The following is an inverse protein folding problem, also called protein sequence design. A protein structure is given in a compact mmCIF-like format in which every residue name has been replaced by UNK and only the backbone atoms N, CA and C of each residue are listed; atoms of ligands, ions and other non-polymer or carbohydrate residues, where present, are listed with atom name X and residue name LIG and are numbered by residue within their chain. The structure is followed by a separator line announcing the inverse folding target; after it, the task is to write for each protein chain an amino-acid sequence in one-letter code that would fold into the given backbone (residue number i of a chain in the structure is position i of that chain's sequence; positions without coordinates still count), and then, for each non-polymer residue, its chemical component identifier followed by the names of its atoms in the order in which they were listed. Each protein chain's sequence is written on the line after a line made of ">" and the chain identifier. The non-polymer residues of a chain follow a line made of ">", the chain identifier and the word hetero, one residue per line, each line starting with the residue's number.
data_IF_554652926258
#
_entry.id   IF_554652926258
#
_cell.length_a   1.000
_cell.length_b   1.000
_cell.length_c   1.000
_cell.angle_alpha   90.00
_cell.angle_beta   90.00
_cell.angle_gamma   90.00
#
_symmetry.space_group_name_H-M   'P 1'
#
loop_
_entity.id
_entity.type
_entity.pdbx_description
1 polymer ?
#
# COMPACT_ATOMS: atom_id res chain seq x y z
N UNK A 1 -3.28 -7.67 19.07
CA UNK A 1 -4.59 -7.81 18.57
C UNK A 1 -5.71 -7.34 18.90
N UNK A 2 -5.76 -6.80 20.69
CA UNK A 2 -6.46 -5.92 21.38
C UNK A 2 -6.39 -4.25 21.06
N UNK A 3 -5.26 -3.91 20.86
CA UNK A 3 -4.95 -2.52 20.39
C UNK A 3 -5.30 -2.13 19.22
N UNK A 4 -5.05 -3.05 18.36
CA UNK A 4 -5.64 -2.72 17.08
C UNK A 4 -7.20 -2.55 16.67
N UNK A 5 -7.41 -3.50 17.51
CA UNK A 5 -8.98 -3.80 17.45
C UNK A 5 -9.80 -2.26 17.65
N UNK A 6 -9.16 -1.87 19.24
CA UNK A 6 -9.62 -0.91 19.91
C UNK A 6 -9.54 0.34 18.90
N UNK A 7 -8.18 0.17 18.34
CA UNK A 7 -7.68 1.70 17.09
C UNK A 7 -9.05 1.82 16.03
N UNK A 8 -9.03 0.26 15.59
CA UNK A 8 -10.31 0.00 14.75
C UNK A 8 -11.35 1.06 15.46
N UNK A 9 -12.05 0.55 16.20
CA UNK A 9 -13.44 0.49 16.82
C UNK A 9 -13.32 2.26 16.98
N UNK A 10 -12.09 2.78 17.94
CA UNK A 10 -12.18 4.34 18.45
C UNK A 10 -12.50 5.14 16.78
N UNK A 11 -12.05 4.20 15.92
CA UNK A 11 -11.74 5.42 14.19
C UNK A 11 -12.98 4.60 13.38
N UNK A 12 -13.86 4.07 13.57
CA UNK A 12 -14.65 3.82 12.89
C UNK A 12 -15.72 4.22 11.99
N UNK A 13 -15.32 6.18 12.10
CA UNK A 13 -15.96 6.58 11.84
C UNK A 13 -15.86 6.95 10.33
N UNK A 14 -13.97 6.51 10.18
CA UNK A 14 -13.23 7.06 8.74
C UNK A 14 -12.78 5.85 8.56
N UNK A 15 -12.90 4.78 9.21
CA UNK A 15 -11.52 3.03 9.04
C UNK A 15 -12.37 2.63 8.93
N UNK A 16 -13.02 1.92 7.30
CA UNK A 16 -13.66 0.63 7.01
C UNK A 16 -12.32 -0.17 6.77
N UNK A 17 -12.09 -1.60 6.92
CA UNK A 17 -11.30 -2.63 7.49
C UNK A 17 -11.91 -3.61 6.58
N UNK A 18 -11.11 -4.28 5.44
CA UNK A 18 -11.63 -5.57 4.98
C UNK A 18 -10.60 -6.64 5.12
N UNK A 19 -11.03 -7.58 5.91
CA UNK A 19 -10.15 -9.06 5.66
C UNK A 19 -10.55 -9.35 4.54
N UNK A 20 -8.84 -10.03 3.83
CA UNK A 20 -8.68 -10.42 2.71
C UNK A 20 -8.52 -12.41 3.24
N UNK A 21 -8.92 -12.98 2.31
CA UNK A 21 -7.96 -14.63 2.55
C UNK A 21 -7.03 -14.61 2.86
N UNK A 22 -6.18 -15.95 3.80
CA UNK A 22 -5.39 -15.85 3.92
C UNK A 22 -4.42 -16.76 2.45
N UNK A 23 -3.51 -16.24 2.21
CA UNK A 23 -2.17 -16.37 1.35
C UNK A 23 -2.89 -15.51 0.13
N UNK A 24 -3.74 -15.09 0.53
CA UNK A 24 -4.22 -14.25 -1.38
C UNK A 24 -3.37 -12.65 -1.41
N UNK A 25 -2.28 -13.24 -1.93
CA UNK A 25 -1.32 -11.83 -2.12
C UNK A 25 -1.85 -11.07 -3.41
N UNK A 26 -2.26 -11.38 -4.25
CA UNK A 26 -2.86 -10.89 -5.56
C UNK A 26 -3.76 -10.13 -5.16
N UNK A 27 -4.51 -10.67 -4.48
CA UNK A 27 -5.80 -8.90 -3.95
C UNK A 27 -5.03 -8.47 -2.99
N UNK A 28 -4.05 -8.20 -2.56
CA UNK A 28 -3.00 -6.88 -1.67
C UNK A 28 -2.46 -6.07 -2.62
N UNK A 29 -3.02 -4.84 -2.79
CA UNK A 29 -1.96 -3.80 -3.46
C UNK A 29 -0.75 -3.52 -2.80
N UNK A 30 -0.62 -3.89 -2.08
CA UNK A 30 0.92 -3.40 -1.64
C UNK A 30 1.97 -4.03 -2.19
N UNK A 31 1.62 -5.22 -2.53
CA UNK A 31 2.57 -6.13 -3.17
C UNK A 31 2.95 -5.36 -4.99
N UNK A 32 1.40 -4.68 -5.54
CA UNK A 32 2.52 -3.99 -6.29
C UNK A 32 2.92 -2.66 -6.52
N UNK A 33 2.81 -1.89 -5.29
CA UNK A 33 3.90 -1.00 -4.91
C UNK A 33 5.36 -1.44 -4.64
N UNK A 34 5.92 -2.59 -4.16
CA UNK A 34 6.61 -3.09 -3.68
C UNK A 34 7.11 -3.94 -4.97
N UNK A 35 6.80 -4.43 -5.78
CA UNK A 35 7.15 -4.66 -7.21
C UNK A 35 7.52 -3.75 -7.61
N UNK A 36 6.66 -2.70 -7.93
CA UNK A 36 7.57 -0.98 -8.51
C UNK A 36 8.53 -0.64 -7.99
N UNK A 37 8.77 -0.86 -6.40
CA UNK A 37 9.96 0.19 -5.62
C UNK A 37 11.51 -0.88 -6.37
N UNK A 38 10.51 -2.34 -6.21
CA UNK A 38 11.95 -3.46 -6.00
C UNK A 38 12.76 -3.28 -7.51
N UNK A 39 11.35 -2.81 -8.72
CA UNK A 39 11.83 -2.90 -10.14
C UNK A 39 13.33 -1.75 -10.27
N UNK A 40 12.53 -0.39 -9.24
CA UNK A 40 13.17 0.64 -9.45
C UNK A 40 14.35 0.69 -8.95
N UNK A 41 14.89 -0.46 -8.01
CA UNK A 41 15.98 -0.80 -7.71
C UNK A 41 17.02 -1.56 -8.10
N UNK A 42 16.92 -2.59 -8.74
CA UNK A 42 17.56 -3.46 -9.78
C UNK A 42 19.02 -3.01 -9.73
N UNK A 43 19.29 -1.72 -9.84
CA UNK A 43 20.44 -1.54 -10.50
C UNK A 43 21.42 -1.19 -9.71
N UNK A 44 20.83 -1.12 -8.44
CA UNK A 44 21.77 -0.41 -7.23
C UNK A 44 22.43 -1.42 -6.44
N UNK A 45 23.83 -0.66 -5.93
CA UNK A 45 24.27 -1.65 -5.43
C UNK A 45 24.95 -0.74 -3.70
N UNK A 46 24.21 -1.26 -2.63
CA UNK A 46 24.48 -0.69 -1.77
C UNK A 46 25.29 -1.00 -0.72
N UNK A 47 25.98 -0.15 -0.26
CA UNK A 47 27.41 -0.46 0.97
C UNK A 47 26.61 -0.40 2.43
N UNK A 48 25.84 0.36 2.89
CA UNK A 48 25.19 0.63 4.28
C UNK A 48 23.95 0.64 3.99
N UNK A 49 23.29 0.64 5.09
CA UNK A 49 21.88 0.44 5.74
C UNK A 49 20.98 2.04 5.65
N UNK A 50 22.43 3.04 6.42
CA UNK A 50 21.71 4.22 5.97
C UNK A 50 21.30 4.63 4.36
N UNK A 51 22.16 4.07 3.94
CA UNK A 51 22.50 4.95 2.30
C UNK A 51 21.35 3.85 1.16
N UNK A 52 20.40 2.06 1.87
CA UNK A 52 19.38 1.83 1.31
C UNK A 52 18.32 2.32 2.26
N UNK A 53 17.96 3.03 3.35
CA UNK A 53 16.95 3.61 3.58
C UNK A 53 16.74 4.50 3.27
N UNK A 54 17.50 5.84 2.45
CA UNK A 54 17.28 6.79 2.08
C UNK A 54 16.87 6.48 0.61
N UNK A 55 17.57 5.63 -0.27
CA UNK A 55 17.06 5.26 -1.23
C UNK A 55 15.88 4.85 -1.54
N UNK A 56 15.61 3.77 -0.47
CA UNK A 56 13.68 3.10 -0.33
C UNK A 56 13.05 4.26 -0.21
N UNK A 57 13.01 5.41 0.86
CA UNK A 57 12.16 6.70 1.01
C UNK A 57 12.26 7.24 -0.28
N UNK A 58 13.32 7.27 -0.78
CA UNK A 58 13.25 8.50 -2.35
C UNK A 58 12.19 7.63 -3.30
N UNK A 59 12.08 6.38 -3.60
CA UNK A 59 11.49 5.60 -4.58
C UNK A 59 9.86 5.41 -4.22
N UNK A 60 9.77 5.42 -2.90
CA UNK A 60 8.36 5.34 -2.44
C UNK A 60 7.83 6.77 -2.46
N UNK A 61 8.79 7.68 -2.57
CA UNK A 61 7.59 8.81 -2.57
C UNK A 61 7.70 9.28 -3.33
N UNK A 62 8.67 8.61 -4.64
CA UNK A 62 8.37 8.98 -6.45
C UNK A 62 6.76 8.43 -6.93
N UNK A 63 6.78 6.88 -5.64
CA UNK A 63 5.52 6.07 -6.14
C UNK A 63 4.16 7.48 -5.48
N UNK A 64 4.84 7.75 -4.32
CA UNK A 64 3.26 8.27 -4.09
C UNK A 64 3.32 9.98 -4.58
N UNK A 65 3.96 10.46 -5.75
CA UNK A 65 3.67 11.75 -6.38
C UNK A 65 3.22 11.25 -7.45
N UNK A 66 2.95 9.72 -8.17
CA UNK A 66 2.40 9.60 -8.97
C UNK A 66 1.14 8.67 -8.90
N UNK A 67 -0.21 8.93 -8.43
CA UNK A 67 -1.46 8.86 -8.32
C UNK A 67 -1.46 7.40 -9.13
N UNK A 68 -1.18 7.34 -9.92
CA UNK A 68 -1.82 6.78 -11.19
C UNK A 68 -1.41 5.16 -11.07
N UNK A 69 0.31 5.22 -10.65
CA UNK A 69 0.65 4.01 -10.43
C UNK A 69 0.47 3.17 -9.21
N UNK A 70 -0.16 4.09 -7.99
CA UNK A 70 -0.79 3.54 -7.04
C UNK A 70 -2.15 2.89 -7.36
N UNK A 71 -3.01 3.59 -8.02
CA UNK A 71 -4.24 3.04 -9.01
C UNK A 71 -4.25 2.36 -9.81
N UNK A 72 -2.86 1.29 -10.42
CA UNK A 72 -2.77 0.56 -11.35
C UNK A 72 -2.58 -0.39 -10.59
N UNK A 73 -2.03 -0.30 -9.22
CA UNK A 73 -1.60 -1.25 -8.51
C UNK A 73 -3.24 -2.08 -7.81
N UNK A 74 -3.84 -0.85 -7.55
CA UNK A 74 -5.29 -1.37 -6.69
C UNK A 74 -6.26 -1.99 -8.07
N UNK A 75 -5.86 -1.27 -9.37
CA UNK A 75 -6.70 -2.40 -10.42
C UNK A 75 -6.08 -3.54 -10.41
N UNK A 76 -4.95 -4.04 -10.25
CA UNK A 76 -4.22 -4.98 -10.57
C UNK A 76 -5.22 -6.59 -9.87
N UNK A 77 -5.45 -5.81 -8.26
CA UNK A 77 -6.48 -6.78 -7.89
C UNK A 77 -7.57 -7.02 -7.64
N UNK A 78 -8.15 -6.56 -8.71
CA UNK A 78 -9.82 -6.80 -9.41
C UNK A 78 -10.50 -5.89 -8.65
N UNK A 79 -10.32 -5.22 -7.22
CA UNK A 79 -10.90 -4.82 -6.53
C UNK A 79 -11.28 -3.47 -6.92
N UNK A 80 -12.70 -2.49 -6.07
CA UNK A 80 -12.51 -1.18 -6.34
C UNK A 80 -12.87 -0.70 -4.72
N UNK A 81 -12.48 0.14 -5.08
CA UNK A 81 -13.38 1.23 -3.86
C UNK A 81 -13.97 1.34 -4.13
N UNK A 82 -15.85 1.57 -3.07
CA UNK A 82 -16.85 2.00 -3.25
C UNK A 82 -16.56 3.72 -2.65
N UNK A 83 -17.33 4.47 -3.29
CA UNK A 83 -17.49 5.58 -2.70
C UNK A 83 -18.90 5.76 -1.56
N UNK A 84 -18.96 5.87 -0.39
CA UNK A 84 -20.14 5.99 -0.12
C UNK A 84 -20.83 7.42 -0.36
N UNK A 85 -21.45 7.63 -1.51
CA UNK A 85 -22.63 8.53 -1.54
C UNK A 85 -23.64 8.65 -0.06
N UNK A 86 -23.18 9.38 0.21
CA UNK A 86 -24.68 9.69 1.11
C UNK A 86 -25.83 10.42 0.42
N UNK A 87 -26.66 9.65 0.60
CA UNK A 87 -27.91 10.15 -0.19
C UNK A 87 -28.16 10.55 0.82
N UNK A 88 -28.75 12.15 0.68
CA UNK A 88 -29.34 12.98 1.68
C UNK A 88 -30.55 13.18 1.38
#
# INVERSE_FOLDING_TARGET
>A
VAELARFAEANADWLRIYQLPAYAPDLNPTEGVWSLMRRSMANFVVTDLTTLVRIVKRKLKKIQYRPHLIDGCLAQTGLIIEETTVTT
#
